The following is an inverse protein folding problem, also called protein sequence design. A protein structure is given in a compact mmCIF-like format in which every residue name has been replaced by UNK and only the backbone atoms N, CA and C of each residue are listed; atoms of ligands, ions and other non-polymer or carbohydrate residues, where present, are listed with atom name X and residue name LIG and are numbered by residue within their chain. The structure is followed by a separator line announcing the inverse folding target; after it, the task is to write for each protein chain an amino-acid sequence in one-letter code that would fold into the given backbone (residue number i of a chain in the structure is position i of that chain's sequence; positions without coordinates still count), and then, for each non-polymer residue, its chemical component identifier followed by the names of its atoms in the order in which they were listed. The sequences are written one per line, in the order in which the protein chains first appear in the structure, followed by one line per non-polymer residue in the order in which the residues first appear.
data_IF_095358778608
#
_entry.id   IF_095358778608
#
_cell.length_a   1.000
_cell.length_b   1.000
_cell.length_c   1.000
_cell.angle_alpha   90.00
_cell.angle_beta   90.00
_cell.angle_gamma   90.00
#
_symmetry.space_group_name_H-M   'P 1'
#
loop_
_entity.id
_entity.type
_entity.pdbx_description
1 polymer ?
#
# COMPACT_ATOMS: atom_id res chain seq x y z
N UNK A 1 17.28 24.82 23.17
CA UNK A 1 16.36 24.46 22.07
C UNK A 1 17.46 23.97 20.65
N UNK A 2 18.41 23.12 20.22
CA UNK A 2 19.02 23.00 19.51
C UNK A 2 17.95 23.22 17.52
N UNK A 3 18.99 22.86 16.65
CA UNK A 3 18.58 23.05 14.92
C UNK A 3 17.19 21.84 15.06
N UNK A 4 17.07 22.15 14.39
CA UNK A 4 16.00 20.86 14.13
C UNK A 4 16.49 20.23 12.74
N UNK A 5 16.48 19.15 12.93
CA UNK A 5 17.23 18.23 11.65
C UNK A 5 16.07 17.83 11.17
N UNK A 6 16.47 18.14 9.16
CA UNK A 6 15.54 17.46 7.89
C UNK A 6 14.81 15.84 8.29
N UNK A 7 13.60 15.78 7.99
CA UNK A 7 13.25 14.48 7.89
C UNK A 7 13.03 13.95 6.86
N UNK A 8 13.93 12.75 6.80
CA UNK A 8 13.69 12.11 5.02
C UNK A 8 13.02 10.78 5.41
N UNK A 9 12.33 10.73 4.14
CA UNK A 9 11.06 9.56 4.02
C UNK A 9 11.24 8.57 2.93
N UNK A 10 11.17 7.51 3.13
CA UNK A 10 10.91 6.99 1.82
C UNK A 10 10.26 6.18 1.30
N UNK A 11 9.57 6.35 0.19
CA UNK A 11 7.80 6.16 -0.20
C UNK A 11 8.27 5.89 -2.10
N UNK A 12 7.56 4.87 -2.22
CA UNK A 12 6.90 4.98 -3.79
C UNK A 12 7.12 5.82 -4.83
N UNK A 13 7.51 6.05 -5.97
CA UNK A 13 7.39 6.76 -7.17
C UNK A 13 6.99 5.75 -8.15
N UNK A 14 6.10 6.80 -8.65
CA UNK A 14 4.86 6.99 -8.11
C UNK A 14 4.14 6.45 -7.03
N UNK A 15 3.54 7.15 -6.29
CA UNK A 15 2.46 6.72 -4.33
C UNK A 15 1.44 5.13 -5.50
N UNK A 16 1.64 4.35 -4.91
CA UNK A 16 0.96 3.05 -5.21
C UNK A 16 -0.08 2.58 -4.65
N UNK A 17 -1.55 2.64 -5.84
CA UNK A 17 -2.82 2.69 -5.10
C UNK A 17 -2.93 0.68 -3.96
N UNK A 18 -3.56 1.10 -3.17
CA UNK A 18 -3.98 -0.16 -2.65
C UNK A 18 -4.78 -1.14 -3.09
N UNK A 19 -5.50 -0.87 -4.41
CA UNK A 19 -6.17 -1.80 -5.45
C UNK A 19 -4.97 -2.32 -6.22
N UNK A 20 -3.51 -1.79 -6.97
CA UNK A 20 -2.23 -2.30 -6.89
C UNK A 20 -1.81 -2.89 -6.17
N UNK A 21 -1.40 -2.76 -4.95
CA UNK A 21 -1.12 -3.76 -3.74
C UNK A 21 -1.99 -5.08 -4.11
N UNK A 22 -3.14 -5.15 -4.31
CA UNK A 22 -4.24 -6.11 -3.45
C UNK A 22 -3.87 -6.91 -5.08
N UNK A 23 -3.85 -6.14 -6.28
CA UNK A 23 -3.57 -7.26 -7.36
C UNK A 23 -2.51 -7.89 -7.66
N UNK A 24 -1.44 -6.93 -7.43
CA UNK A 24 0.24 -7.94 -7.00
C UNK A 24 0.24 -9.18 -6.25
N UNK A 25 -0.96 -9.02 -5.08
CA UNK A 25 -0.72 -10.00 -4.14
C UNK A 25 -1.85 -11.67 -4.89
N UNK A 26 -2.82 -10.97 -5.64
CA UNK A 26 -3.28 -11.86 -6.01
C UNK A 26 -3.29 -12.91 -7.36
N UNK A 27 -1.95 -11.66 -8.09
CA UNK A 27 -1.28 -12.42 -8.85
C UNK A 27 -0.41 -13.56 -8.30
N UNK A 28 0.53 -13.18 -7.61
CA UNK A 28 1.49 -13.66 -6.97
C UNK A 28 0.97 -15.22 -6.46
N UNK A 29 -0.49 -14.96 -5.51
CA UNK A 29 -1.67 -16.13 -5.38
C UNK A 29 -2.06 -17.14 -6.55
N UNK A 30 -1.63 -16.60 -7.47
CA UNK A 30 -2.27 -17.49 -8.71
C UNK A 30 -3.97 -17.04 -8.80
N UNK A 31 -4.60 -16.02 -8.10
CA UNK A 31 -6.06 -15.86 -7.80
C UNK A 31 -6.24 -14.20 -8.86
N UNK A 32 -7.25 -14.68 -9.33
CA UNK A 32 -7.90 -13.73 -10.58
C UNK A 32 -8.64 -12.73 -9.81
N UNK A 33 -7.96 -11.24 -9.94
CA UNK A 33 -7.73 -9.92 -9.62
C UNK A 33 -9.21 -9.48 -8.87
N UNK A 34 -10.27 -9.72 -9.91
CA UNK A 34 -11.82 -9.20 -9.57
C UNK A 34 -11.97 -8.42 -8.87
N UNK A 35 -11.71 -6.96 -8.64
CA UNK A 35 -11.86 -5.68 -8.27
C UNK A 35 -13.07 -5.18 -8.85
N UNK A 36 -13.78 -4.79 -8.25
CA UNK A 36 -14.79 -3.27 -8.22
C UNK A 36 -14.54 -2.07 -7.78
N UNK A 37 -15.04 -1.09 -8.76
CA UNK A 37 -14.91 0.36 -8.12
C UNK A 37 -16.33 0.18 -7.56
N UNK A 38 -16.16 0.66 -5.95
CA UNK A 38 -17.26 0.95 -4.83
C UNK A 38 -16.97 2.08 -4.56
N UNK A 39 -18.17 3.25 -4.86
CA UNK A 39 -18.48 4.57 -4.06
C UNK A 39 -17.74 4.40 -2.31
N UNK A 40 -16.94 5.29 -1.97
CA UNK A 40 -16.17 5.62 -0.90
C UNK A 40 -17.32 5.61 0.44
N UNK A 41 -18.44 6.39 0.29
CA UNK A 41 -19.60 6.92 1.01
C UNK A 41 -20.34 5.33 1.90
N UNK A 42 -20.45 4.20 0.62
CA UNK A 42 -20.93 3.31 0.69
C UNK A 42 -20.02 2.48 1.78
N UNK A 43 -18.94 2.25 1.23
CA UNK A 43 -17.75 1.50 2.17
C UNK A 43 -17.62 2.12 3.38
N UNK A 44 -17.72 3.54 4.22
CA UNK A 44 -17.85 4.33 4.87
C UNK A 44 -18.65 3.56 5.75
N UNK A 45 -20.28 3.45 5.18
CA UNK A 45 -21.68 3.40 6.01
C UNK A 45 -21.22 1.39 6.91
N UNK A 46 -20.67 0.80 5.55
CA UNK A 46 -20.42 -0.54 5.65
C UNK A 46 -19.68 -1.09 6.95
N UNK A 47 -18.61 -0.08 7.08
CA UNK A 47 -17.69 -0.02 8.09
C UNK A 47 -18.14 0.58 9.17
N UNK A 48 -19.25 1.66 9.39
CA UNK A 48 -19.69 2.19 10.28
C UNK A 48 -20.86 1.10 10.76
N UNK A 49 -21.62 0.75 10.47
CA UNK A 49 -22.34 -0.34 10.60
C UNK A 49 -21.97 -1.72 11.55
N UNK A 50 -20.57 -2.26 11.18
CA UNK A 50 -19.82 -3.50 11.45
C UNK A 50 -19.37 -2.53 12.51
N UNK A 51 -19.15 -1.65 13.25
CA UNK A 51 -18.47 -1.08 14.64
C UNK A 51 -16.44 -0.33 14.05
N UNK A 52 -16.57 -0.44 12.64
CA UNK A 52 -15.08 -0.71 11.91
C UNK A 52 -15.05 1.21 11.96
N UNK A 53 -15.47 2.23 12.36
CA UNK A 53 -15.42 3.51 11.91
C UNK A 53 -13.92 4.02 12.15
N UNK A 54 -13.07 3.51 13.37
CA UNK A 54 -11.95 4.36 13.59
C UNK A 54 -11.15 3.62 12.88
N UNK A 55 -11.15 2.33 12.33
CA UNK A 55 -10.40 1.63 11.44
C UNK A 55 -10.35 2.00 9.87
N UNK A 56 -11.49 2.45 9.74
CA UNK A 56 -12.16 3.00 7.60
C UNK A 56 -11.37 4.33 8.01
N UNK A 57 -11.21 5.29 8.89
CA UNK A 57 -10.85 6.70 9.14
C UNK A 57 -8.95 6.58 9.35
N UNK A 58 -8.83 5.57 9.63
CA UNK A 58 -7.46 5.15 10.02
C UNK A 58 -6.95 4.52 8.40
N UNK A 59 -7.26 3.82 8.25
CA UNK A 59 -6.90 3.13 6.56
C UNK A 59 -7.26 4.32 5.51
N UNK A 60 -7.97 5.18 5.53
CA UNK A 60 -8.31 6.28 4.34
C UNK A 60 -7.63 7.38 4.94
N UNK A 61 -7.04 7.77 6.13
CA UNK A 61 -6.44 8.82 5.83
C UNK A 61 -4.83 8.83 4.94
N UNK A 62 -4.55 9.62 4.39
CA UNK A 62 -3.47 10.09 3.33
C UNK A 62 -1.94 8.87 4.02
N UNK A 63 -1.79 8.26 3.29
CA UNK A 63 -0.73 7.67 3.37
C UNK A 63 0.06 8.19 1.69
N UNK A 64 0.17 8.80 1.66
CA UNK A 64 1.11 9.49 0.27
C UNK A 64 2.58 10.34 0.92
N UNK A 65 3.53 10.41 0.83
CA UNK A 65 4.66 10.75 1.22
C UNK A 65 5.55 11.47 0.02
N UNK A 66 5.92 12.49 0.56
CA UNK A 66 7.09 13.00 -0.81
C UNK A 66 8.54 12.51 -0.25
N UNK A 67 9.03 11.81 -1.34
CA UNK A 67 10.16 11.31 -0.82
C UNK A 67 11.18 12.34 -1.79
N UNK A 68 11.04 13.43 -2.31
CA UNK A 68 12.19 14.44 -2.73
C UNK A 68 12.98 14.59 -2.00
N UNK A 69 13.07 15.30 -0.81
CA UNK A 69 14.46 15.30 -0.19
C UNK A 69 15.33 14.59 -0.02
N UNK A 70 14.85 12.99 0.47
CA UNK A 70 15.72 11.92 0.12
C UNK A 70 16.34 12.00 -1.06
N UNK A 71 15.63 11.81 -2.22
CA UNK A 71 16.04 11.52 -3.24
C UNK A 71 17.41 12.75 -3.76
N UNK A 72 16.82 13.75 -3.19
CA UNK A 72 17.97 14.84 -3.40
C UNK A 72 19.52 14.34 -2.96
N UNK A 73 19.56 13.29 -1.92
CA UNK A 73 20.39 12.94 -1.30
C UNK A 73 21.46 11.92 -1.99
N UNK A 74 20.80 11.35 -3.15
CA UNK A 74 21.36 10.40 -4.28
C UNK A 74 20.59 9.14 -3.63
N UNK A 75 19.50 9.13 -2.85
CA UNK A 75 18.64 7.98 -2.93
C UNK A 75 17.64 7.37 -3.89
N UNK A 76 17.54 6.62 -4.41
CA UNK A 76 16.68 6.18 -5.28
C UNK A 76 15.81 5.15 -5.47
N UNK A 77 14.63 5.59 -5.52
CA UNK A 77 12.91 5.12 -4.93
C UNK A 77 13.18 3.69 -5.64
N UNK A 78 12.66 2.37 -5.47
CA UNK A 78 12.59 0.81 -5.73
C UNK A 78 11.24 1.02 -6.70
N UNK A 79 11.84 0.34 -8.09
CA UNK A 79 10.77 0.71 -8.91
C UNK A 79 9.79 -0.47 -9.08
N UNK A 80 10.50 -1.95 -8.18
CA UNK A 80 9.73 -3.15 -8.38
C UNK A 80 9.05 -3.60 -7.61
N UNK A 81 8.24 -2.61 -6.96
CA UNK A 81 7.39 -2.46 -4.97
C UNK A 81 6.48 -3.81 -5.63
N UNK A 82 6.18 -3.74 -6.89
CA UNK A 82 4.76 -4.69 -7.06
C UNK A 82 4.93 -5.82 -7.42
N UNK A 83 6.14 -6.40 -8.65
CA UNK A 83 7.01 -7.20 -8.39
C UNK A 83 6.87 -8.50 -7.68
N UNK A 84 7.84 -7.40 -6.53
CA UNK A 84 8.35 -8.12 -5.10
C UNK A 84 7.49 -8.76 -4.17
N UNK A 85 6.15 -7.71 -4.15
CA UNK A 85 4.67 -8.01 -3.51
C UNK A 85 4.09 -9.30 -4.30
N UNK A 86 4.34 -9.53 -5.67
CA UNK A 86 4.11 -10.95 -6.17
C UNK A 86 4.81 -12.39 -5.92
N UNK A 87 5.96 -11.42 -5.96
CA UNK A 87 7.17 -12.57 -5.53
C UNK A 87 6.76 -13.16 -4.09
N UNK A 88 6.62 -12.37 -3.22
CA UNK A 88 6.27 -12.82 -1.90
C UNK A 88 5.40 -13.56 -1.57
N UNK A 89 4.15 -13.14 -2.09
CA UNK A 89 2.83 -14.05 -2.73
C UNK A 89 2.85 -15.45 -2.88
N UNK A 90 3.54 -15.80 -4.20
CA UNK A 90 3.99 -16.93 -4.98
C UNK A 90 4.93 -18.01 -3.64
N UNK A 91 6.20 -16.79 -3.40
CA UNK A 91 6.53 -17.87 -1.89
C UNK A 91 5.54 -18.58 -1.15
N UNK A 92 4.55 -17.25 -0.29
CA UNK A 92 3.92 -18.20 1.04
C UNK A 92 2.76 -18.94 0.27
N UNK A 93 2.36 -18.75 -1.03
CA UNK A 93 1.33 -20.23 -1.83
C UNK A 93 2.79 -21.68 -1.66
N UNK A 94 3.70 -21.32 -1.67
CA UNK A 94 4.56 -22.95 -2.29
C UNK A 94 4.80 -23.20 -1.08
N UNK A 95 4.71 -22.34 0.58
CA UNK A 95 5.13 -23.25 1.64
C UNK A 95 3.83 -23.56 2.26
N UNK A 96 2.92 -23.40 2.03
CA UNK A 96 1.60 -23.78 2.23
C UNK A 96 0.73 -24.96 1.47
N UNK A 97 1.53 -26.23 2.69
CA UNK A 97 1.00 -27.59 2.60
C UNK A 97 -1.04 -27.53 2.14
N UNK A 98 -1.54 -28.11 1.24
CA UNK A 98 -2.62 -27.82 0.77
C UNK A 98 -3.77 -28.52 1.68
#
# INVERSE_FOLDING_TARGET
PGPLSPAYIASDVPPVSVAAVVSAFRKGLGRPVRLAAVPASLMRMAAVALGKRAFWESMTATQICDPSLLVSQGWLPETATLDRLSEIAARSRQAQPG
#
